data_IF_282639725236
#
_entry.id   IF_282639725236
#
_cell.length_a   1.000
_cell.length_b   1.000
_cell.length_c   1.000
_cell.angle_alpha   90.00
_cell.angle_beta   90.00
_cell.angle_gamma   90.00
#
_symmetry.space_group_name_H-M   'P 1'
#
loop_
_entity.id
_entity.type
_entity.pdbx_description
1 polymer ?
#
# COMPACT_ATOMS: atom_id res chain seq x y z
N UNK A 1 75.99 -71.34 -11.85
CA UNK A 1 74.12 -70.78 -11.92
C UNK A 1 73.64 -70.76 -13.14
N UNK A 2 72.97 -71.62 -13.19
CA UNK A 2 71.96 -72.09 -14.57
C UNK A 2 70.92 -71.35 -13.86
N UNK A 3 70.80 -70.10 -15.25
CA UNK A 3 69.27 -69.45 -15.70
C UNK A 3 68.96 -70.42 -16.41
N UNK A 4 67.49 -70.39 -15.64
CA UNK A 4 66.26 -70.99 -16.75
C UNK A 4 65.67 -69.96 -17.95
N UNK A 5 66.07 -70.40 -19.49
CA UNK A 5 64.75 -69.25 -20.46
C UNK A 5 63.95 -69.48 -20.10
N UNK A 6 63.15 -69.01 -19.27
CA UNK A 6 61.58 -68.54 -19.69
C UNK A 6 60.63 -68.51 -20.57
N UNK A 7 60.59 -69.04 -21.55
CA UNK A 7 59.67 -68.83 -22.72
C UNK A 7 59.15 -67.74 -22.39
N UNK A 8 58.68 -66.26 -22.67
CA UNK A 8 57.75 -65.52 -22.44
C UNK A 8 57.10 -65.32 -24.56
N UNK A 9 56.09 -66.33 -24.55
CA UNK A 9 54.76 -66.12 -25.28
C UNK A 9 54.09 -65.05 -24.87
N UNK A 10 54.70 -63.86 -25.39
CA UNK A 10 54.28 -62.97 -25.26
C UNK A 10 53.02 -62.58 -26.70
N UNK A 11 52.20 -62.78 -26.53
CA UNK A 11 50.74 -62.61 -27.63
C UNK A 11 50.56 -61.35 -27.85
N UNK A 12 51.11 -60.49 -28.45
CA UNK A 12 50.21 -59.06 -28.27
C UNK A 12 49.38 -58.60 -28.75
N UNK A 13 48.19 -58.26 -28.03
CA UNK A 13 46.89 -57.78 -28.87
C UNK A 13 46.88 -56.87 -29.75
N UNK A 14 46.45 -56.98 -31.04
CA UNK A 14 46.56 -56.52 -32.29
C UNK A 14 46.63 -54.75 -31.35
N UNK A 15 47.10 -53.95 -31.88
CA UNK A 15 47.38 -52.56 -31.81
C UNK A 15 46.80 -51.82 -32.59
N UNK A 16 44.99 -51.96 -31.68
CA UNK A 16 44.76 -50.82 -32.35
C UNK A 16 44.71 -49.50 -32.00
N UNK A 17 44.99 -48.74 -33.18
CA UNK A 17 45.77 -47.21 -32.81
C UNK A 17 44.17 -46.34 -32.37
N UNK A 18 44.21 -46.21 -31.11
CA UNK A 18 43.12 -45.29 -30.08
C UNK A 18 43.15 -44.21 -31.06
N UNK A 19 42.42 -43.34 -31.96
CA UNK A 19 42.31 -42.54 -32.53
C UNK A 19 41.18 -42.25 -31.93
N UNK A 20 41.96 -40.97 -30.55
CA UNK A 20 40.59 -40.27 -29.87
C UNK A 20 39.86 -39.21 -30.96
N UNK A 21 39.00 -39.64 -31.34
CA UNK A 21 38.36 -38.70 -32.21
C UNK A 21 37.62 -37.41 -31.35
N UNK A 22 37.95 -36.68 -31.90
CA UNK A 22 38.06 -35.01 -31.23
C UNK A 22 36.17 -35.37 -30.78
N UNK A 23 35.84 -34.81 -30.00
CA UNK A 23 34.32 -34.97 -29.09
C UNK A 23 34.04 -33.33 -30.14
N UNK A 24 33.06 -33.75 -30.91
CA UNK A 24 32.63 -32.62 -31.72
C UNK A 24 31.71 -32.14 -31.13
N UNK A 25 31.98 -30.58 -30.10
CA UNK A 25 31.00 -29.67 -29.83
C UNK A 25 30.35 -29.19 -30.68
N UNK A 26 29.15 -29.71 -29.93
CA UNK A 26 27.84 -29.16 -30.90
C UNK A 26 27.94 -27.78 -30.83
N UNK A 27 28.14 -27.21 -32.45
CA UNK A 27 28.35 -25.49 -32.10
C UNK A 27 26.82 -24.72 -32.32
N UNK A 28 26.47 -24.24 -31.58
CA UNK A 28 25.21 -23.87 -30.99
C UNK A 28 24.63 -23.22 -32.39
N UNK A 29 23.68 -23.34 -32.63
CA UNK A 29 22.92 -22.94 -33.86
C UNK A 29 22.93 -21.79 -33.56
N UNK A 30 23.62 -20.61 -34.56
CA UNK A 30 23.54 -18.91 -34.37
C UNK A 30 22.20 -18.62 -34.54
N UNK A 31 21.38 -19.18 -35.22
CA UNK A 31 20.03 -18.49 -35.80
C UNK A 31 18.96 -19.08 -34.39
N UNK A 32 19.61 -19.87 -33.26
CA UNK A 32 18.84 -19.92 -32.05
C UNK A 32 18.98 -19.07 -30.95
N UNK A 33 20.46 -18.44 -31.01
CA UNK A 33 20.72 -17.19 -30.42
C UNK A 33 20.26 -16.37 -30.81
N UNK A 34 20.12 -15.81 -31.88
CA UNK A 34 19.16 -14.54 -32.64
C UNK A 34 17.72 -14.85 -32.10
N UNK A 35 17.15 -15.76 -31.64
CA UNK A 35 16.00 -15.90 -31.66
C UNK A 35 16.29 -15.69 -29.99
N UNK A 36 16.77 -16.07 -29.10
CA UNK A 36 16.59 -15.76 -27.69
C UNK A 36 17.04 -14.53 -27.46
N UNK A 37 17.93 -13.66 -28.20
CA UNK A 37 18.35 -12.49 -28.32
C UNK A 37 16.84 -11.76 -27.89
N UNK A 38 16.07 -12.10 -29.19
CA UNK A 38 14.51 -11.41 -29.39
C UNK A 38 13.75 -11.60 -28.70
N UNK A 39 13.93 -12.65 -28.13
CA UNK A 39 12.98 -13.29 -26.62
C UNK A 39 13.42 -12.54 -25.57
N UNK A 40 14.51 -12.20 -25.72
CA UNK A 40 14.77 -11.48 -24.54
C UNK A 40 14.32 -10.11 -24.31
N UNK A 41 14.81 -9.65 -25.62
CA UNK A 41 14.25 -7.74 -25.64
C UNK A 41 12.85 -7.34 -25.65
N UNK A 42 11.93 -8.69 -26.22
CA UNK A 42 10.65 -8.83 -25.95
C UNK A 42 10.02 -8.99 -24.70
N UNK A 43 10.93 -9.63 -23.81
CA UNK A 43 10.24 -10.05 -22.74
C UNK A 43 10.56 -8.94 -21.83
N UNK A 44 12.18 -8.21 -21.70
CA UNK A 44 12.00 -7.21 -21.01
C UNK A 44 11.00 -5.66 -21.38
N UNK A 45 10.80 -5.70 -22.54
CA UNK A 45 9.83 -4.75 -23.02
C UNK A 45 8.13 -4.90 -21.93
N UNK A 46 7.81 -6.47 -22.07
CA UNK A 46 6.64 -6.76 -21.70
C UNK A 46 6.79 -6.18 -20.02
N UNK A 47 7.92 -6.68 -19.45
CA UNK A 47 8.03 -6.34 -18.20
C UNK A 47 7.87 -4.84 -17.93
N UNK A 48 8.79 -3.88 -18.24
CA UNK A 48 8.28 -2.54 -18.44
C UNK A 48 7.05 -2.10 -18.43
N UNK A 49 6.26 -2.76 -19.55
CA UNK A 49 4.81 -2.39 -19.58
C UNK A 49 3.74 -2.70 -18.69
N UNK A 50 4.38 -4.16 -17.85
CA UNK A 50 3.41 -4.56 -17.14
C UNK A 50 3.71 -3.69 -15.65
N UNK A 51 5.28 -3.68 -15.33
CA UNK A 51 5.24 -2.18 -14.32
C UNK A 51 4.21 -1.07 -14.25
N UNK A 52 4.48 -0.27 -15.62
CA UNK A 52 3.41 0.99 -15.95
C UNK A 52 2.06 0.41 -15.87
N UNK A 53 1.34 -0.78 -16.31
CA UNK A 53 -0.13 -1.17 -16.07
C UNK A 53 -0.45 -0.99 -14.52
N UNK A 54 0.66 -1.85 -13.82
CA UNK A 54 0.57 -1.94 -11.92
C UNK A 54 0.71 -0.43 -11.71
N UNK A 55 1.47 0.08 -11.84
CA UNK A 55 1.23 1.61 -11.37
C UNK A 55 0.35 2.32 -11.64
N UNK A 56 -0.37 2.36 -13.10
CA UNK A 56 -1.54 3.49 -13.96
C UNK A 56 -2.76 2.83 -12.70
N UNK A 57 -2.95 1.60 -12.49
CA UNK A 57 -3.89 1.04 -11.70
C UNK A 57 -3.86 1.32 -10.39
N UNK A 58 -2.89 1.75 -9.49
CA UNK A 58 -2.45 2.11 -8.74
C UNK A 58 -2.76 4.06 -8.20
N UNK A 59 -2.65 4.70 -9.67
CA UNK A 59 -2.95 5.90 -9.98
C UNK A 59 -4.41 6.31 -10.09
N UNK A 60 -5.15 5.30 -10.72
CA UNK A 60 -6.41 5.45 -10.85
C UNK A 60 -6.93 4.96 -9.49
N UNK A 61 -6.91 4.27 -8.96
CA UNK A 61 -7.49 3.86 -7.42
C UNK A 61 -7.27 5.41 -6.52
N UNK A 62 -5.83 5.73 -6.37
CA UNK A 62 -5.84 6.76 -6.04
C UNK A 62 -6.55 8.04 -6.42
N UNK A 63 -6.63 8.23 -7.25
CA UNK A 63 -7.93 9.42 -8.27
C UNK A 63 -8.96 8.78 -8.13
N UNK A 64 -9.52 7.99 -8.01
CA UNK A 64 -10.74 7.73 -7.18
C UNK A 64 -11.09 7.53 -5.69
N UNK A 65 -10.45 7.37 -4.80
CA UNK A 65 -10.35 8.07 -3.36
C UNK A 65 -10.08 9.50 -3.41
N UNK A 66 -9.67 10.45 -4.06
CA UNK A 66 -8.66 11.64 -4.07
C UNK A 66 -10.49 12.05 -3.99
N UNK A 67 -11.19 11.94 -5.22
CA UNK A 67 -12.63 12.29 -5.49
C UNK A 67 -13.42 11.82 -4.44
N UNK A 68 -13.13 10.80 -4.18
CA UNK A 68 -14.04 10.39 -2.74
C UNK A 68 -13.82 11.38 -1.80
N UNK A 69 -12.31 11.61 -1.39
CA UNK A 69 -12.72 12.73 -0.12
C UNK A 69 -13.10 14.19 -0.51
N UNK A 70 -12.59 14.49 -1.50
CA UNK A 70 -13.07 16.11 -2.51
C UNK A 70 -14.84 16.18 -2.01
N UNK A 71 -15.65 14.78 -2.67
CA UNK A 71 -17.03 14.65 -2.60
C UNK A 71 -17.38 14.85 -1.09
N UNK A 72 -16.82 13.96 -0.34
CA UNK A 72 -17.38 14.19 1.11
C UNK A 72 -17.10 15.55 2.00
N UNK A 73 -15.33 16.13 1.66
CA UNK A 73 -15.11 17.28 2.38
C UNK A 73 -16.32 18.44 1.92
N UNK A 74 -16.52 18.37 0.32
CA UNK A 74 -18.10 19.07 -0.18
C UNK A 74 -18.93 19.02 0.47
N UNK A 75 -19.34 17.77 1.21
CA UNK A 75 -21.06 17.77 1.63
C UNK A 75 -20.63 17.81 2.85
N UNK A 76 -19.47 17.36 3.94
CA UNK A 76 -19.65 18.23 5.10
C UNK A 76 -19.88 20.06 4.99
N UNK A 77 -18.71 20.41 4.01
CA UNK A 77 -18.83 21.45 4.41
C UNK A 77 -20.27 22.43 3.82
N UNK A 78 -20.51 22.35 2.90
CA UNK A 78 -22.72 22.45 2.63
C UNK A 78 -23.46 21.99 3.64
N UNK A 79 -23.95 20.90 4.34
CA UNK A 79 -24.03 20.93 5.95
C UNK A 79 -23.40 21.71 6.94
N UNK A 80 -22.43 22.20 7.30
CA UNK A 80 -22.45 23.05 7.76
C UNK A 80 -22.58 24.88 8.00
N UNK A 81 -22.79 25.15 6.69
CA UNK A 81 -22.84 26.17 6.25
C UNK A 81 -24.72 26.06 6.42
N UNK A 82 -25.54 25.10 6.26
CA UNK A 82 -26.83 24.64 6.27
C UNK A 82 -26.88 25.18 8.18
N UNK A 83 -26.24 24.33 8.53
CA UNK A 83 -26.06 24.47 10.23
C UNK A 83 -26.47 25.04 10.35
N UNK A 84 -25.26 25.97 10.41
CA UNK A 84 -25.06 27.66 10.35
C UNK A 84 -26.23 28.71 10.06
N UNK A 85 -26.88 28.29 8.96
CA UNK A 85 -27.82 29.42 8.17
C UNK A 85 -29.49 28.48 9.41
N UNK A 86 -29.41 27.56 9.33
CA UNK A 86 -30.60 26.87 10.19
C UNK A 86 -30.36 27.81 11.67
N UNK A 87 -29.38 27.37 12.76
CA UNK A 87 -28.92 27.74 13.43
C UNK A 87 -29.02 29.45 13.59
N UNK A 88 -29.32 30.56 12.60
CA UNK A 88 -28.98 31.83 12.76
C UNK A 88 -30.24 32.21 13.33
N UNK A 89 -29.57 33.15 14.50
CA UNK A 89 -30.89 33.83 15.48
C UNK A 89 -32.07 34.86 14.74
N UNK A 90 -31.05 35.79 13.74
CA UNK A 90 -32.12 36.18 12.75
C UNK A 90 -33.08 35.37 11.84
N UNK A 91 -32.71 34.50 11.55
CA UNK A 91 -33.02 33.40 10.94
C UNK A 91 -34.35 33.20 11.55
N UNK A 92 -34.47 32.84 13.15
CA UNK A 92 -35.00 31.98 13.75
C UNK A 92 -35.56 32.73 14.39
N UNK A 93 -35.73 34.25 14.69
CA UNK A 93 -36.42 35.48 15.31
C UNK A 93 -37.37 35.57 13.68
N UNK A 94 -37.17 35.73 12.71
CA UNK A 94 -38.08 35.93 11.62
C UNK A 94 -38.88 35.09 11.35
N UNK A 95 -38.64 33.74 11.35
CA UNK A 95 -39.61 32.54 11.28
C UNK A 95 -40.63 32.87 12.61
N UNK A 96 -40.32 32.77 13.83
CA UNK A 96 -40.57 33.16 15.56
C UNK A 96 -41.86 34.00 15.17
N UNK A 97 -41.14 35.84 14.57
CA UNK A 97 -42.33 36.46 14.41
C UNK A 97 -43.28 36.65 13.47
N UNK A 98 -43.29 36.15 12.14
CA UNK A 98 -44.08 36.19 10.69
C UNK A 98 -44.55 34.71 10.95
N UNK A 99 -44.11 33.51 11.02
CA UNK A 99 -44.79 32.46 10.86
C UNK A 99 -45.65 32.16 12.09
N UNK A 100 -44.54 32.07 13.25
CA UNK A 100 -45.58 31.79 14.34
C UNK A 100 -46.26 32.95 15.03
N UNK A 101 -46.12 34.13 14.28
CA UNK A 101 -46.64 35.18 15.33
C UNK A 101 -46.44 35.60 16.90
N UNK A 102 -45.17 34.89 16.89
CA UNK A 102 -44.26 35.26 18.61
C UNK A 102 -43.71 36.33 18.50
N UNK A 103 -44.31 36.71 19.61
CA UNK A 103 -43.37 38.41 20.02
C UNK A 103 -42.80 38.42 21.52
N UNK A 104 -41.86 39.22 21.60
CA UNK A 104 -41.08 39.73 22.52
C UNK A 104 -41.56 39.98 23.97
N UNK A 105 -41.87 38.79 25.30
CA UNK A 105 -42.46 39.07 26.60
C UNK A 105 -42.28 40.14 26.37
N UNK A 106 -42.69 41.00 27.22
CA UNK A 106 -42.50 42.50 28.10
C UNK A 106 -41.79 41.84 29.82
N UNK A 107 -41.52 43.19 30.14
CA UNK A 107 -40.32 42.73 31.33
C UNK A 107 -40.73 42.05 32.63
N UNK A 108 -41.92 42.70 32.78
CA UNK A 108 -43.31 42.12 33.76
C UNK A 108 -43.85 40.60 33.79
N UNK A 109 -43.63 40.03 32.35
CA UNK A 109 -43.65 38.63 31.72
C UNK A 109 -42.88 37.37 32.15
N UNK A 110 -41.62 38.32 32.19
CA UNK A 110 -39.86 37.48 32.97
C UNK A 110 -40.37 36.90 33.91
N UNK A 111 -39.79 35.56 34.45
CA UNK A 111 -39.87 34.87 35.64
C UNK A 111 -38.81 34.21 35.46
N UNK A 112 -37.98 34.56 36.63
CA UNK A 112 -36.31 34.28 36.65
C UNK A 112 -36.69 32.85 37.81
N UNK A 113 -36.20 31.47 36.98
CA UNK A 113 -36.28 30.63 38.02
C UNK A 113 -34.88 29.92 37.97
N UNK A 114 -34.63 29.91 39.41
CA UNK A 114 -33.43 29.14 40.06
C UNK A 114 -33.62 27.73 39.50
N UNK A 115 -32.31 27.32 38.33
CA UNK A 115 -32.21 26.32 37.99
C UNK A 115 -31.27 25.59 38.99
N UNK A 116 -31.67 23.86 39.98
CA UNK A 116 -31.11 23.94 40.93
C UNK A 116 -29.53 23.51 40.17
N UNK A 117 -28.57 22.74 41.20
CA UNK A 117 -27.20 22.34 41.04
C UNK A 117 -27.29 21.33 39.74
N UNK A 118 -27.07 22.16 38.46
CA UNK A 118 -26.79 21.41 37.20
C UNK A 118 -26.24 19.94 37.61
N UNK A 119 -26.08 18.99 37.62
CA UNK A 119 -25.61 17.87 38.00
C UNK A 119 -24.62 18.20 37.00
N UNK A 120 -23.31 17.87 37.50
CA UNK A 120 -21.82 18.02 37.11
C UNK A 120 -22.15 16.50 35.80
N UNK A 121 -22.74 17.59 34.48
CA UNK A 121 -22.89 16.35 33.36
C UNK A 121 -21.40 15.93 33.25
N UNK A 122 -20.74 14.91 33.12
CA UNK A 122 -19.17 14.49 33.04
C UNK A 122 -18.33 15.03 32.52
N UNK A 123 -17.54 16.26 33.00
CA UNK A 123 -16.77 16.60 32.51
C UNK A 123 -16.16 16.14 31.33
N UNK A 124 -16.23 15.77 29.92
CA UNK A 124 -15.96 14.79 29.82
C UNK A 124 -14.18 14.65 29.94
N UNK A 125 -14.13 13.78 30.50
CA UNK A 125 -12.76 12.94 30.82
C UNK A 125 -12.01 12.76 29.25
N UNK A 126 -11.61 13.31 28.36
CA UNK A 126 -10.91 13.53 27.42
C UNK A 126 -9.61 12.88 27.97
N UNK A 127 -9.38 11.41 28.45
CA UNK A 127 -8.58 10.90 28.47
C UNK A 127 -6.91 11.89 28.08
N UNK A 128 -6.37 12.85 29.18
CA UNK A 128 -4.90 12.58 28.85
C UNK A 128 -4.11 12.04 28.20
N UNK A 129 -4.25 11.51 27.04
CA UNK A 129 -3.36 10.51 27.01
C UNK A 129 -1.76 10.56 26.95
N UNK A 130 -1.57 9.35 28.36
CA UNK A 130 -0.22 9.95 28.46
C UNK A 130 0.50 9.23 26.62
N UNK A 131 1.33 10.13 26.46
CA UNK A 131 2.01 9.96 25.06
C UNK A 131 3.25 9.15 25.07
N UNK A 132 2.49 7.88 25.07
CA UNK A 132 3.57 6.59 24.48
C UNK A 132 3.71 6.41 23.28
N UNK A 133 4.16 7.48 22.67
CA UNK A 133 4.85 7.06 21.37
C UNK A 133 5.84 5.67 21.41
N UNK A 134 5.73 4.54 20.35
CA UNK A 134 7.18 3.87 20.59
C UNK A 134 7.41 2.41 21.15
N UNK A 135 5.96 1.38 21.38
CA UNK A 135 6.43 0.31 21.72
C UNK A 135 6.53 -0.77 20.51
N UNK A 136 6.19 -0.03 19.36
CA UNK A 136 6.10 -0.61 17.97
C UNK A 136 7.53 -0.37 17.38
N UNK A 137 7.45 0.99 17.19
CA UNK A 137 8.85 1.03 16.67
C UNK A 137 10.50 0.21 17.19
N UNK A 138 10.72 0.58 18.84
CA UNK A 138 11.34 0.25 19.61
C UNK A 138 11.72 -1.74 19.36
N UNK A 139 10.21 -2.25 19.16
CA UNK A 139 10.54 -4.08 18.53
C UNK A 139 11.18 -4.10 16.85
N UNK A 140 11.06 -3.31 16.08
CA UNK A 140 11.44 -3.05 14.62
C UNK A 140 12.92 -2.45 14.55
N UNK A 141 13.42 -1.79 15.73
CA UNK A 141 15.25 -1.23 15.65
C UNK A 141 16.04 -2.00 16.44
N UNK A 142 14.77 -3.12 17.26
CA UNK A 142 16.16 -3.76 18.20
C UNK A 142 16.25 -5.20 17.13
N UNK A 143 15.79 -5.24 15.87
CA UNK A 143 16.14 -6.56 15.03
C UNK A 143 16.99 -6.03 14.05
N UNK A 144 17.89 -5.32 13.71
CA UNK A 144 19.04 -4.56 13.29
C UNK A 144 20.54 -4.75 14.32
N UNK A 145 20.47 -5.17 15.50
CA UNK A 145 21.73 -5.30 16.21
C UNK A 145 22.06 -6.75 16.58
N UNK A 146 22.30 -7.97 15.19
CA UNK A 146 22.83 -8.96 16.19
C UNK A 146 23.23 -9.48 15.00
#
# INVERSE_FOLDING_TARGET
MIVAQKDYNYQYPPYTSYDKKPDKKAKPNAKLKNLILVVIVASLSILVLYRYALIYEKSLALDRLEKQIEYTESINQQLRAEIASLSNPARIEEIAKERLKMQLPEKDQIVYVKVGEVPKVAESDNPKEPHKKDSFFMRLLGVFNR
#
